data_IF_502075452829
#
_entry.id   IF_502075452829
#
_cell.length_a   1.000
_cell.length_b   1.000
_cell.length_c   1.000
_cell.angle_alpha   90.00
_cell.angle_beta   90.00
_cell.angle_gamma   90.00
#
_symmetry.space_group_name_H-M   'P 1'
#
loop_
_entity.id
_entity.type
_entity.pdbx_description
1 polymer ?
#
# COMPACT_ATOMS: atom_id res chain seq x y z
N UNK A 1 16.45 8.03 -2.40
CA UNK A 1 14.91 8.04 -1.86
C UNK A 1 14.21 7.42 -2.72
N UNK A 2 14.79 7.57 -4.22
CA UNK A 2 13.51 6.95 -4.89
C UNK A 2 13.31 5.25 -5.65
N UNK A 3 14.81 5.10 -5.31
CA UNK A 3 14.86 3.37 -5.59
C UNK A 3 14.07 2.63 -4.21
N UNK A 4 14.56 3.09 -3.33
CA UNK A 4 13.44 2.66 -1.87
C UNK A 4 11.97 2.50 -1.90
N UNK A 5 11.28 3.53 -2.41
CA UNK A 5 10.22 3.59 -2.70
C UNK A 5 9.37 2.54 -3.75
N UNK A 6 9.66 2.31 -5.10
CA UNK A 6 9.53 1.63 -5.80
C UNK A 6 9.88 0.00 -4.86
N UNK A 7 11.33 -0.37 -4.89
CA UNK A 7 11.32 -1.52 -4.68
C UNK A 7 10.60 -2.38 -3.02
N UNK A 8 10.16 -1.04 -2.26
CA UNK A 8 9.17 -1.41 -0.80
C UNK A 8 7.81 -1.74 -1.66
N UNK A 9 7.43 -0.93 -2.91
CA UNK A 9 5.89 -0.98 -3.59
C UNK A 9 5.94 -2.47 -3.86
N UNK A 10 7.16 -2.98 -4.69
CA UNK A 10 7.35 -4.67 -5.07
C UNK A 10 7.18 -5.36 -4.37
N UNK A 11 7.90 -5.32 -3.06
CA UNK A 11 7.95 -6.24 -2.05
C UNK A 11 7.04 -6.51 -0.91
N UNK A 12 6.27 -4.79 -0.89
CA UNK A 12 5.33 -5.33 0.14
C UNK A 12 4.29 -6.29 0.06
N UNK A 13 3.54 -6.84 -0.88
CA UNK A 13 2.75 -7.64 -0.95
C UNK A 13 2.87 -9.22 -0.59
N UNK A 14 4.44 -9.01 -0.87
CA UNK A 14 4.74 -10.36 -0.09
C UNK A 14 5.27 -10.01 1.13
N UNK A 15 6.31 -9.35 1.73
CA UNK A 15 5.59 -9.19 3.10
C UNK A 15 4.77 -9.24 4.00
N UNK A 16 3.54 -8.11 3.36
CA UNK A 16 2.49 -8.39 4.18
C UNK A 16 1.76 -10.15 3.98
N UNK A 17 1.40 -10.68 3.01
CA UNK A 17 1.16 -11.91 2.72
C UNK A 17 2.11 -12.66 3.57
N UNK A 18 3.72 -12.74 3.80
CA UNK A 18 3.88 -13.71 4.42
C UNK A 18 3.42 -13.72 6.29
N UNK A 19 3.46 -12.17 6.51
CA UNK A 19 2.99 -11.45 8.40
C UNK A 19 1.40 -11.98 7.91
N UNK A 20 0.54 -12.02 7.03
CA UNK A 20 -0.97 -12.62 6.81
C UNK A 20 -0.72 -14.16 7.44
N UNK A 21 0.46 -14.92 6.93
CA UNK A 21 0.38 -16.53 6.70
C UNK A 21 0.66 -16.40 8.48
N UNK A 22 1.91 -16.81 8.66
CA UNK A 22 2.26 -16.69 10.07
C UNK A 22 0.90 -16.23 11.21
N UNK A 23 0.30 -14.83 11.38
CA UNK A 23 -0.77 -14.85 11.96
C UNK A 23 -1.51 -15.64 11.63
N UNK A 24 -2.18 -16.28 10.72
CA UNK A 24 -3.14 -17.62 10.68
C UNK A 24 -3.37 -18.72 10.46
N UNK A 25 -1.43 -18.85 10.17
CA UNK A 25 -1.34 -20.61 9.89
C UNK A 25 -0.21 -21.16 10.68
N UNK A 26 0.44 -19.69 11.10
CA UNK A 26 1.72 -20.42 11.61
C UNK A 26 1.94 -20.88 13.17
N UNK A 27 2.15 -21.76 13.62
CA UNK A 27 2.50 -22.43 15.11
C UNK A 27 3.38 -21.75 15.75
N UNK A 28 2.69 -21.27 16.71
CA UNK A 28 3.39 -20.40 17.98
C UNK A 28 4.69 -21.12 18.08
N UNK A 29 5.98 -21.14 18.47
CA UNK A 29 7.55 -21.80 18.59
C UNK A 29 6.83 -22.52 19.63
N UNK A 30 6.69 -24.16 19.72
CA UNK A 30 6.65 -25.35 20.78
C UNK A 30 7.87 -25.00 21.63
N UNK A 31 8.19 -24.33 22.63
CA UNK A 31 8.97 -24.29 23.76
C UNK A 31 10.52 -23.43 23.36
N UNK A 32 11.42 -23.16 24.32
CA UNK A 32 12.43 -22.55 24.46
C UNK A 32 13.66 -22.96 23.75
N UNK A 33 13.27 -22.41 22.32
CA UNK A 33 14.02 -22.26 21.05
C UNK A 33 14.34 -21.00 21.52
N UNK A 34 15.46 -20.26 21.27
CA UNK A 34 16.33 -19.18 21.20
C UNK A 34 16.15 -18.81 19.74
N UNK A 35 16.35 -19.38 18.69
CA UNK A 35 16.53 -18.65 17.47
C UNK A 35 15.09 -18.97 16.59
N UNK A 36 14.01 -19.64 16.83
CA UNK A 36 12.36 -19.85 16.80
C UNK A 36 11.76 -18.21 17.55
N UNK A 37 12.43 -18.14 18.66
CA UNK A 37 11.86 -17.23 19.28
C UNK A 37 12.26 -16.04 19.11
N UNK A 38 13.77 -15.49 18.51
CA UNK A 38 14.15 -14.39 17.92
C UNK A 38 13.34 -13.66 16.85
N UNK A 39 13.56 -14.70 15.47
CA UNK A 39 12.90 -14.39 14.54
C UNK A 39 12.18 -14.41 14.63
N UNK A 40 10.75 -15.01 15.05
CA UNK A 40 8.90 -14.35 15.64
C UNK A 40 9.41 -13.38 16.28
N UNK A 41 9.87 -12.84 17.22
CA UNK A 41 10.36 -11.43 17.95
C UNK A 41 10.15 -10.30 16.50
N UNK A 42 11.54 -10.79 16.02
CA UNK A 42 12.32 -9.28 15.31
C UNK A 42 11.27 -9.20 14.53
N UNK A 43 10.36 -10.34 13.64
CA UNK A 43 9.89 -10.05 12.35
C UNK A 43 8.36 -9.42 12.87
N UNK A 44 7.53 -9.91 14.26
CA UNK A 44 6.94 -9.00 14.79
C UNK A 44 7.28 -7.88 15.08
N UNK A 45 8.12 -7.20 15.69
CA UNK A 45 8.50 -5.85 16.14
C UNK A 45 8.35 -5.55 14.66
N UNK A 46 9.20 -5.37 13.64
CA UNK A 46 9.48 -5.04 12.02
C UNK A 46 8.39 -4.90 11.41
N UNK A 47 6.98 -5.63 11.64
CA UNK A 47 5.62 -5.65 11.42
C UNK A 47 4.98 -4.22 12.04
N UNK A 48 4.91 -4.75 13.35
CA UNK A 48 4.14 -3.46 14.36
C UNK A 48 4.84 -2.45 14.34
N UNK A 49 6.39 -2.27 13.98
CA UNK A 49 6.68 -0.91 13.60
C UNK A 49 6.24 -0.13 12.10
N UNK A 50 6.47 -1.47 11.65
CA UNK A 50 6.37 -0.97 9.92
C UNK A 50 4.68 -0.54 10.11
N UNK A 51 3.59 -1.29 10.44
CA UNK A 51 2.07 -0.69 10.28
C UNK A 51 1.99 0.78 10.88
N UNK A 52 2.91 0.94 12.61
CA UNK A 52 2.78 2.24 13.14
C UNK A 52 3.53 3.39 11.96
N UNK A 53 4.57 2.85 11.77
CA UNK A 53 5.59 3.99 10.82
C UNK A 53 4.41 4.72 9.62
N UNK A 54 3.62 3.62 9.28
CA UNK A 54 2.99 3.67 8.34
C UNK A 54 1.55 4.75 8.48
N UNK A 55 0.98 4.27 9.44
CA UNK A 55 -0.10 4.66 10.03
C UNK A 55 -0.42 6.19 11.32
N UNK A 56 0.74 6.09 12.05
CA UNK A 56 0.95 7.35 12.91
C UNK A 56 1.22 8.70 12.14
N UNK A 57 2.26 8.99 11.32
CA UNK A 57 2.41 10.10 10.28
C UNK A 57 0.80 10.49 9.91
N UNK A 58 0.20 9.59 9.00
CA UNK A 58 -1.08 10.03 8.48
C UNK A 58 -2.28 10.16 9.61
N UNK A 59 -2.32 10.24 10.55
CA UNK A 59 -3.55 10.10 11.86
C UNK A 59 -2.77 11.70 12.55
N UNK A 60 -1.31 12.09 12.95
CA UNK A 60 -1.19 13.08 13.62
C UNK A 60 -1.39 14.03 12.51
N UNK A 61 -1.02 13.96 11.21
CA UNK A 61 -1.29 14.65 10.10
C UNK A 61 -2.61 15.33 10.31
N UNK A 62 -4.01 14.69 10.22
CA UNK A 62 -5.12 14.39 10.33
C UNK A 62 -5.57 14.74 11.57
N UNK A 63 -5.20 14.28 12.46
CA UNK A 63 -5.54 15.24 14.14
C UNK A 63 -5.01 16.70 13.93
N UNK A 64 -3.59 16.46 13.53
CA UNK A 64 -3.29 18.57 13.80
C UNK A 64 -3.81 19.82 13.03
N UNK A 65 -4.29 19.04 11.68
CA UNK A 65 -5.38 19.47 10.91
C UNK A 65 -6.81 20.12 10.88
N UNK A 66 -7.77 19.24 11.93
CA UNK A 66 -8.48 18.93 12.42
C UNK A 66 -9.16 17.73 11.14
N UNK A 67 -8.93 17.46 10.56
CA UNK A 67 -9.25 16.69 9.29
C UNK A 67 -10.25 14.88 10.24
N UNK A 68 -11.02 15.28 10.84
CA UNK A 68 -12.26 14.49 11.53
C UNK A 68 -12.13 13.24 10.44
N UNK A 69 -12.88 13.66 9.75
CA UNK A 69 -13.40 12.81 8.80
C UNK A 69 -12.61 11.80 7.91
N UNK A 70 -11.56 12.07 7.67
CA UNK A 70 -10.23 11.10 7.32
C UNK A 70 -9.91 10.43 8.47
N UNK A 71 -9.94 10.53 9.69
CA UNK A 71 -9.64 9.47 10.95
C UNK A 71 -10.15 7.76 10.92
N UNK A 72 -11.28 7.56 9.94
CA UNK A 72 -11.81 6.31 10.10
C UNK A 72 -11.16 5.72 8.76
N UNK A 73 -10.13 6.57 7.88
CA UNK A 73 -10.01 5.99 6.69
C UNK A 73 -8.68 5.65 7.14
N UNK A 74 -7.79 5.93 7.90
CA UNK A 74 -5.93 5.44 8.53
C UNK A 74 -5.95 3.64 8.49
N UNK A 75 -7.10 2.90 8.95
CA UNK A 75 -6.97 2.00 8.93
C UNK A 75 -7.38 1.07 7.36
N UNK A 76 -7.12 2.01 6.71
CA UNK A 76 -7.62 1.28 5.39
C UNK A 76 -6.07 1.56 4.26
N UNK A 77 -5.46 2.35 5.21
CA UNK A 77 -3.96 2.58 4.43
C UNK A 77 -2.85 1.19 4.01
N UNK A 78 -2.99 0.05 4.64
CA UNK A 78 -2.24 -1.46 4.56
C UNK A 78 -3.13 -1.47 3.13
N UNK A 79 -4.21 -1.49 2.73
CA UNK A 79 -4.77 -1.96 1.55
C UNK A 79 -4.56 -0.75 0.82
N UNK A 80 -4.52 0.17 0.86
CA UNK A 80 -4.00 1.55 -0.66
C UNK A 80 -2.77 1.09 -0.68
N UNK A 81 -1.63 0.75 0.06
CA UNK A 81 -0.34 0.43 -0.16
C UNK A 81 -0.35 -0.70 -1.52
N UNK A 82 -1.68 -1.65 -1.05
CA UNK A 82 -1.72 -2.82 -1.78
C UNK A 82 -2.08 -2.42 -3.59
N UNK A 83 -2.75 -1.33 -3.40
CA UNK A 83 -2.91 -1.33 -4.46
C UNK A 83 -1.99 -0.34 -5.62
N UNK A 84 -0.89 0.12 -4.63
CA UNK A 84 0.10 1.06 -5.35
C UNK A 84 1.17 0.04 -6.16
N UNK A 85 1.20 -0.86 -5.04
CA UNK A 85 2.16 -2.51 -5.17
C UNK A 85 1.38 -3.38 -6.14
N UNK A 86 0.24 -3.15 -6.61
CA UNK A 86 -0.22 -3.90 -7.75
C UNK A 86 -0.06 -2.76 -8.97
N UNK A 87 0.21 -1.77 -9.00
CA UNK A 87 0.64 -0.74 -10.03
C UNK A 87 1.97 -0.67 -10.18
N UNK A 88 2.70 -1.18 -9.01
CA UNK A 88 4.16 -1.20 -9.88
C UNK A 88 4.81 -2.46 -10.15
N UNK A 89 3.81 -3.44 -9.88
CA UNK A 89 4.23 -5.12 -10.59
C UNK A 89 3.33 -4.76 -12.30
N UNK A 90 2.33 -4.12 -12.08
CA UNK A 90 1.82 -3.79 -13.57
C UNK A 90 2.85 -3.04 -14.50
N UNK A 91 3.46 -2.02 -14.15
CA UNK A 91 4.36 -1.06 -14.53
C UNK A 91 5.43 -1.83 -15.08
N UNK A 92 6.11 -2.59 -13.80
CA UNK A 92 7.23 -3.81 -14.35
C UNK A 92 6.97 -4.96 -15.52
N UNK A 93 5.42 -5.29 -15.23
CA UNK A 93 5.85 -6.06 -15.98
C UNK A 93 5.42 -5.68 -17.44
N UNK A 94 4.49 -4.22 -17.89
CA UNK A 94 4.66 -3.63 -18.87
C UNK A 94 5.82 -3.11 -19.41
N UNK A 95 6.84 -2.81 -18.20
CA UNK A 95 8.31 -2.33 -19.27
C UNK A 95 9.29 -3.54 -19.99
N UNK A 96 8.76 -4.77 -19.13
CA UNK A 96 9.24 -5.98 -19.31
C UNK A 96 9.02 -6.51 -20.78
N UNK A 97 7.61 -6.30 -20.65
CA UNK A 97 6.61 -6.91 -22.36
C UNK A 97 6.17 -6.33 -22.87
N UNK A 98 6.43 -4.97 -23.31
CA UNK A 98 6.10 -4.00 -23.97
C UNK A 98 6.18 -2.54 -23.73
N UNK A 99 7.86 -2.59 -23.73
CA UNK A 99 8.53 -1.41 -23.51
C UNK A 99 8.38 -0.02 -24.15
N UNK A 100 7.78 -0.11 -25.27
CA UNK A 100 6.87 0.86 -26.06
C UNK A 100 5.80 0.96 -26.11
N UNK A 101 5.31 0.64 -25.29
CA UNK A 101 3.41 0.14 -24.90
C UNK A 101 3.43 1.83 -24.61
N UNK A 102 2.87 2.93 -24.80
CA UNK A 102 1.90 3.90 -23.89
C UNK A 102 0.70 3.93 -23.59
N UNK A 103 0.37 3.79 -22.40
CA UNK A 103 -0.92 3.96 -22.03
C UNK A 103 -1.37 5.08 -22.24
N UNK A 104 -2.19 6.09 -23.33
CA UNK A 104 -2.54 6.92 -23.32
C UNK A 104 -3.98 6.69 -22.76
N UNK A 105 -4.38 7.67 -22.02
CA UNK A 105 -5.88 7.95 -21.07
C UNK A 105 -6.58 8.37 -22.38
N UNK A 106 -8.21 8.15 -22.55
CA UNK A 106 -9.02 8.65 -23.46
C UNK A 106 -9.07 9.88 -22.94
N UNK A 107 -9.07 11.32 -23.82
CA UNK A 107 -9.00 12.56 -23.86
C UNK A 107 -10.32 12.92 -24.30
N UNK A 108 -10.70 13.65 -23.64
CA UNK A 108 -12.84 14.52 -24.22
C UNK A 108 -13.73 13.77 -23.01
N UNK A 109 -13.12 13.10 -22.07
CA UNK A 109 -14.48 12.76 -21.07
C UNK A 109 -14.92 13.52 -20.33
N UNK A 110 -14.59 14.50 -20.16
CA UNK A 110 -14.71 15.60 -18.94
C UNK A 110 -16.00 16.05 -20.16
N UNK A 111 -15.98 16.53 -21.10
CA UNK A 111 -17.05 16.91 -22.04
C UNK A 111 -18.25 15.80 -21.65
N UNK A 112 -18.54 14.88 -21.88
CA UNK A 112 -19.61 13.70 -21.22
C UNK A 112 -19.86 13.34 -19.79
N UNK A 113 -19.02 14.68 -18.98
CA UNK A 113 -19.17 14.58 -17.84
C UNK A 113 -20.22 15.40 -17.48
N UNK A 114 -21.21 15.21 -16.34
CA UNK A 114 -22.08 16.16 -15.31
C UNK A 114 -21.96 17.39 -15.92
N UNK A 115 -20.23 17.88 -15.32
CA UNK A 115 -19.99 19.17 -15.46
C UNK A 115 -19.81 19.55 -16.85
N UNK A 116 -19.03 19.03 -17.55
CA UNK A 116 -18.86 19.42 -18.63
C UNK A 116 -19.78 19.85 -19.66
N UNK A 117 -21.27 18.61 -19.57
CA UNK A 117 -22.33 18.62 -20.29
C UNK A 117 -23.61 20.09 -19.98
N UNK A 118 -23.12 20.29 -18.61
CA UNK A 118 -23.62 21.94 -18.39
C UNK A 118 -22.97 23.16 -19.16
N UNK A 119 -21.39 23.29 -19.08
CA UNK A 119 -20.58 23.75 -19.39
C UNK A 119 -21.11 24.19 -20.89
N UNK A 120 -21.69 22.89 -21.78
CA UNK A 120 -21.53 22.86 -23.45
C UNK A 120 -23.46 23.44 -23.97
N UNK A 121 -24.05 23.53 -22.83
CA UNK A 121 -25.34 24.13 -23.09
C UNK A 121 -25.56 25.79 -22.59
N UNK A 122 -24.79 26.35 -22.27
CA UNK A 122 -24.01 27.66 -22.56
C UNK A 122 -23.83 28.17 -23.59
#
# INVERSE_FOLDING_TARGET
>A
MVPGTVVSALAYPLGIGLAVWHLAAGPLPKGPDALSNLVTATGTTVFVAGLGAMCLPALVGALRRGWWTLLPWVPMLPVYYGLVSLAAWLGLLEWLLAPYRWNKTEHGLSATSRTGAMRRRR
#
